data_IF_198778796338
#
_entry.id   IF_198778796338
#
_cell.length_a   1.000
_cell.length_b   1.000
_cell.length_c   1.000
_cell.angle_alpha   90.00
_cell.angle_beta   90.00
_cell.angle_gamma   90.00
#
_symmetry.space_group_name_H-M   'P 1'
#
loop_
_entity.id
_entity.type
_entity.pdbx_description
1 polymer ?
#
# COMPACT_ATOMS: atom_id res chain seq x y z
N UNK A 1 -10.07 4.43 -7.67
CA UNK A 1 -10.55 2.70 -7.28
C UNK A 1 -10.04 1.57 -7.88
N UNK A 2 -10.18 1.41 -9.65
CA UNK A 2 -9.97 0.44 -9.94
C UNK A 2 -8.33 0.43 -10.75
N UNK A 3 -7.41 1.48 -10.27
CA UNK A 3 -5.96 1.18 -10.46
C UNK A 3 -5.40 1.07 -8.87
N UNK A 4 -6.36 1.06 -7.82
CA UNK A 4 -6.10 0.23 -6.13
C UNK A 4 -6.16 -1.10 -6.43
N UNK A 5 -7.25 -1.70 -7.10
CA UNK A 5 -7.73 -2.78 -6.39
C UNK A 5 -6.62 -3.64 -7.49
N UNK A 6 -6.36 -3.69 -8.42
CA UNK A 6 -4.87 -3.68 -9.02
C UNK A 6 -3.15 -4.00 -8.60
N UNK A 7 -3.28 -3.15 -8.23
CA UNK A 7 -1.55 -2.31 -7.59
C UNK A 7 -1.60 -2.88 -6.17
N UNK A 8 -2.49 -3.74 -5.22
CA UNK A 8 -2.77 -3.65 -3.78
C UNK A 8 -2.77 -5.36 -3.78
N UNK A 9 -3.24 -6.22 -4.66
CA UNK A 9 -3.07 -7.22 -4.69
C UNK A 9 -1.50 -7.53 -5.54
N UNK A 10 -1.62 -6.66 -6.65
CA UNK A 10 -0.05 -7.03 -6.54
C UNK A 10 0.97 -6.87 -5.97
N UNK A 11 1.12 -5.71 -5.09
CA UNK A 11 1.87 -5.52 -4.19
C UNK A 11 1.97 -6.79 -2.93
N UNK A 12 1.09 -7.23 -2.75
CA UNK A 12 0.67 -8.10 -1.53
C UNK A 12 0.99 -9.47 -2.15
N UNK A 13 1.17 -9.79 -3.91
CA UNK A 13 1.52 -10.82 -3.81
C UNK A 13 3.49 -10.81 -4.05
N UNK A 14 3.76 -9.95 -4.55
CA UNK A 14 5.59 -9.28 -4.49
C UNK A 14 5.82 -8.95 -3.27
N UNK A 15 5.28 -8.39 -2.16
CA UNK A 15 5.98 -8.70 -0.94
C UNK A 15 5.89 -10.02 -0.32
N UNK A 16 5.11 -10.78 -0.98
CA UNK A 16 4.79 -12.39 -0.03
C UNK A 16 5.87 -12.78 -0.84
N UNK A 17 5.75 -13.39 -2.06
CA UNK A 17 7.03 -13.49 -3.06
C UNK A 17 8.54 -13.89 -2.30
N UNK A 18 8.62 -12.31 -1.70
CA UNK A 18 9.90 -11.90 -1.56
C UNK A 18 10.17 -12.31 0.20
N UNK A 19 9.17 -12.19 1.08
CA UNK A 19 8.87 -12.44 2.62
C UNK A 19 8.57 -13.79 3.04
N UNK A 20 7.74 -14.50 2.05
CA UNK A 20 7.38 -15.44 2.50
C UNK A 20 6.01 -15.05 4.17
N UNK A 21 6.16 -13.99 4.30
CA UNK A 21 4.74 -13.89 5.38
C UNK A 21 3.74 -13.22 4.73
N UNK A 22 2.78 -13.87 5.39
CA UNK A 22 1.26 -13.03 4.48
C UNK A 22 0.95 -12.55 5.23
N UNK A 23 1.07 -12.53 6.46
CA UNK A 23 0.07 -11.58 7.51
C UNK A 23 1.25 -10.16 7.52
N UNK A 24 2.69 -10.22 7.23
CA UNK A 24 3.39 -9.22 7.23
C UNK A 24 3.72 -8.29 5.91
N UNK A 25 2.82 -8.96 5.03
CA UNK A 25 2.58 -8.04 3.81
C UNK A 25 1.52 -7.54 3.47
N UNK A 26 0.53 -8.28 4.50
CA UNK A 26 -0.73 -7.48 4.13
C UNK A 26 -0.54 -5.76 5.26
N UNK A 27 -0.19 -6.07 5.81
CA UNK A 27 0.55 -5.11 6.82
C UNK A 27 1.21 -4.11 6.76
N UNK A 28 2.17 -4.35 5.82
CA UNK A 28 2.79 -3.45 4.88
C UNK A 28 1.93 -2.55 3.75
N UNK A 29 1.14 -3.14 3.56
CA UNK A 29 0.20 -2.81 1.98
C UNK A 29 -0.39 -1.53 3.03
N UNK A 30 -1.04 -2.10 3.90
CA UNK A 30 -1.70 -0.84 4.41
C UNK A 30 -1.23 -0.45 5.37
N UNK A 31 0.01 -0.44 5.40
CA UNK A 31 0.85 1.14 6.63
C UNK A 31 1.13 1.55 5.34
N UNK A 32 1.23 1.32 3.90
CA UNK A 32 1.87 2.27 2.86
C UNK A 32 0.37 2.75 2.16
N UNK A 33 -0.57 2.66 2.00
CA UNK A 33 -1.79 3.01 1.99
C UNK A 33 -2.11 3.98 2.70
N UNK A 34 -2.10 3.80 4.14
CA UNK A 34 -2.26 4.65 5.15
C UNK A 34 -1.31 6.31 5.27
N UNK A 35 -0.24 5.66 4.81
CA UNK A 35 1.07 6.78 4.18
C UNK A 35 0.94 7.28 2.98
N UNK A 36 0.84 7.21 2.07
CA UNK A 36 0.30 7.58 0.83
C UNK A 36 -0.55 8.38 0.89
N UNK A 37 -1.78 8.21 1.74
CA UNK A 37 -3.27 8.95 1.69
C UNK A 37 -3.06 10.52 2.58
N UNK A 38 -1.86 10.07 3.46
CA UNK A 38 -1.71 11.01 4.93
C UNK A 38 -0.77 11.74 4.56
N UNK A 39 0.35 11.44 3.16
CA UNK A 39 1.04 12.35 2.55
C UNK A 39 0.00 12.98 1.04
N UNK A 40 -0.76 12.32 1.10
CA UNK A 40 -1.34 13.46 -0.42
C UNK A 40 -2.48 14.23 0.17
N UNK A 41 -3.06 14.04 1.11
CA UNK A 41 -3.51 15.23 1.51
C UNK A 41 -2.98 16.04 2.29
N UNK A 42 -1.67 16.27 3.10
CA UNK A 42 -0.50 17.10 2.77
C UNK A 42 -0.29 17.72 2.47
N UNK A 43 0.05 17.45 1.15
CA UNK A 43 0.61 18.01 0.02
C UNK A 43 -0.38 18.66 -0.83
N UNK A 44 -1.39 17.95 -0.47
CA UNK A 44 -2.95 19.17 -1.12
C UNK A 44 -3.11 19.93 0.02
N UNK A 45 -2.73 20.28 1.04
CA UNK A 45 -2.94 21.37 2.09
C UNK A 45 -1.70 22.22 2.12
N UNK A 46 -0.21 22.18 1.10
CA UNK A 46 0.49 23.05 1.00
C UNK A 46 0.54 23.55 0.00
N UNK A 47 -0.10 23.16 -1.19
CA UNK A 47 -0.43 23.50 -2.47
C UNK A 47 -1.80 24.47 -2.23
#
# INVERSE_FOLDING_TARGET
>A
MIYRLVVDPVALLITYVFTGELSGSIIAVVLIEIFSTAFYYLLDRLM
#
